data_IF_254538223042
#
_entry.id   IF_254538223042
#
_cell.length_a   1.000
_cell.length_b   1.000
_cell.length_c   1.000
_cell.angle_alpha   90.00
_cell.angle_beta   90.00
_cell.angle_gamma   90.00
#
_symmetry.space_group_name_H-M   'P 1'
#
loop_
_entity.id
_entity.type
_entity.pdbx_description
1 polymer ?
#
# COMPACT_ATOMS: atom_id res chain seq x y z
N UNK A 1 10.84 -22.64 21.84
CA UNK A 1 9.14 -22.30 22.41
C UNK A 1 8.21 -22.67 21.27
N UNK A 2 8.00 -21.98 19.95
CA UNK A 2 7.26 -22.67 18.85
C UNK A 2 7.45 -23.29 17.92
N UNK A 3 8.81 -23.70 17.79
CA UNK A 3 9.78 -24.29 16.70
C UNK A 3 8.38 -24.27 15.13
N UNK A 4 8.51 -23.47 14.92
CA UNK A 4 7.61 -23.30 13.73
C UNK A 4 8.08 -22.29 12.59
N UNK A 5 8.64 -22.75 11.17
CA UNK A 5 8.56 -21.76 10.42
C UNK A 5 7.42 -20.65 9.93
N UNK A 6 8.19 -19.81 9.33
CA UNK A 6 7.73 -17.82 9.26
C UNK A 6 8.07 -17.36 8.50
N UNK A 7 7.47 -16.63 7.18
CA UNK A 7 7.64 -16.21 6.49
C UNK A 7 7.64 -14.72 6.76
N UNK A 8 8.53 -13.69 5.86
CA UNK A 8 8.44 -12.32 6.07
C UNK A 8 7.19 -12.19 5.04
N UNK A 9 6.25 -10.98 5.01
CA UNK A 9 5.31 -10.71 4.48
C UNK A 9 5.41 -9.96 3.04
N UNK A 10 4.97 -10.51 2.12
CA UNK A 10 5.33 -10.22 0.72
C UNK A 10 4.01 -9.12 0.00
N UNK A 11 2.89 -8.66 1.33
CA UNK A 11 1.49 -7.55 0.62
C UNK A 11 0.99 -7.98 2.37
N UNK A 12 -0.05 -6.65 2.26
CA UNK A 12 -0.57 -6.11 3.47
C UNK A 12 -1.79 -6.43 3.43
N UNK A 13 -2.54 -7.61 2.53
CA UNK A 13 -3.74 -7.26 1.81
C UNK A 13 -4.71 -8.68 3.43
N UNK A 14 -3.74 -9.68 3.33
CA UNK A 14 -5.01 -10.53 4.59
C UNK A 14 -5.11 -10.55 5.29
N UNK A 15 -4.27 -9.55 6.13
CA UNK A 15 -4.84 -8.91 7.77
C UNK A 15 -5.64 -7.72 7.13
N UNK A 16 -5.17 -6.86 6.46
CA UNK A 16 -6.35 -5.98 6.32
C UNK A 16 -7.69 -6.36 5.86
N UNK A 17 -7.91 -7.34 5.05
CA UNK A 17 -9.18 -7.71 4.62
C UNK A 17 -9.84 -8.52 5.70
N UNK A 18 -8.98 -9.15 6.99
CA UNK A 18 -9.54 -9.34 8.01
C UNK A 18 -10.16 -8.66 9.26
N UNK A 19 -9.41 -7.45 8.74
CA UNK A 19 -10.18 -6.38 10.21
C UNK A 19 -11.43 -5.86 9.06
N UNK A 20 -11.47 -5.30 7.66
CA UNK A 20 -12.79 -5.25 6.91
C UNK A 20 -14.13 -6.02 7.45
N UNK A 21 -13.77 -7.50 7.45
CA UNK A 21 -14.84 -8.35 7.91
C UNK A 21 -15.26 -8.49 9.59
N UNK A 22 -13.90 -7.87 10.53
CA UNK A 22 -14.15 -7.55 11.54
C UNK A 22 -15.22 -6.34 11.80
N UNK A 23 -15.31 -5.41 10.98
CA UNK A 23 -16.42 -4.32 11.01
C UNK A 23 -15.33 -2.86 10.86
N UNK A 24 -14.47 -2.96 10.64
CA UNK A 24 -13.88 -1.72 10.70
C UNK A 24 -13.65 -2.21 9.18
N UNK A 25 -14.62 -0.84 8.70
CA UNK A 25 -15.23 -0.38 7.51
C UNK A 25 -14.27 0.17 6.46
N UNK A 26 -12.65 1.08 7.07
CA UNK A 26 -11.63 1.84 6.05
C UNK A 26 -10.52 1.48 6.81
N UNK A 27 -9.80 0.96 5.69
CA UNK A 27 -8.10 0.45 6.67
C UNK A 27 -7.19 1.28 5.78
N UNK A 28 -6.13 1.04 6.07
CA UNK A 28 -5.21 1.37 5.70
C UNK A 28 -3.48 0.71 6.34
N UNK A 29 -2.68 0.78 5.40
CA UNK A 29 -1.41 0.28 6.55
C UNK A 29 -0.09 1.17 5.52
N UNK A 30 0.70 1.38 5.92
CA UNK A 30 1.76 1.91 5.34
C UNK A 30 3.09 1.29 6.16
N UNK A 31 3.63 -0.23 5.22
CA UNK A 31 4.60 -1.19 6.01
C UNK A 31 5.97 -1.62 5.20
N UNK A 32 6.48 -2.53 5.48
CA UNK A 32 7.25 -3.16 4.70
C UNK A 32 7.44 -4.39 4.26
N UNK A 33 7.11 -4.62 3.07
CA UNK A 33 7.16 -5.77 2.29
C UNK A 33 8.09 -6.12 1.69
N UNK A 34 8.65 -7.53 2.05
CA UNK A 34 9.79 -8.56 1.46
C UNK A 34 9.46 -9.36 0.44
N UNK A 35 9.90 -9.19 -0.60
CA UNK A 35 10.40 -10.28 -1.68
C UNK A 35 11.61 -10.76 -2.25
N UNK A 36 11.61 -12.01 -1.80
CA UNK A 36 13.25 -12.64 -1.87
C UNK A 36 13.29 -13.07 -3.83
N UNK A 37 13.51 -11.47 -4.09
CA UNK A 37 13.44 -11.51 -5.36
C UNK A 37 15.10 -10.67 -6.03
N UNK A 38 14.96 -10.67 -7.34
CA UNK A 38 16.48 -10.31 -7.87
C UNK A 38 16.28 -8.74 -7.86
N UNK A 39 17.57 -8.32 -7.20
CA UNK A 39 17.87 -6.15 -7.05
C UNK A 39 18.15 -5.92 -8.53
N UNK A 40 17.24 -4.73 -8.95
CA UNK A 40 17.45 -3.67 -9.95
C UNK A 40 17.20 -2.73 -9.77
N UNK A 41 17.28 -2.00 -10.72
CA UNK A 41 16.88 -0.10 -10.51
C UNK A 41 15.73 0.62 -10.56
N UNK A 42 14.41 -0.53 -10.44
CA UNK A 42 13.00 -0.64 -10.11
C UNK A 42 12.54 -1.64 -8.91
N UNK A 43 13.94 -2.76 -8.01
CA UNK A 43 13.37 -3.75 -6.98
C UNK A 43 14.45 -3.76 -6.31
N UNK A 44 13.75 -3.51 -4.84
CA UNK A 44 14.78 -3.78 -3.65
C UNK A 44 13.95 -4.84 -3.05
N UNK A 45 14.57 -6.05 -2.13
CA UNK A 45 13.90 -7.03 -1.71
C UNK A 45 12.98 -6.32 -0.98
N UNK A 46 13.33 -4.92 -0.15
CA UNK A 46 12.28 -4.60 0.78
C UNK A 46 11.87 -3.94 0.22
N UNK A 47 10.71 -3.16 0.05
CA UNK A 47 10.30 -1.75 0.01
C UNK A 47 8.74 -1.59 0.88
N UNK A 48 8.66 -0.12 1.00
CA UNK A 48 7.22 0.29 1.31
C UNK A 48 6.37 0.74 0.67
N UNK A 49 5.42 -0.07 1.47
CA UNK A 49 3.98 -0.12 0.42
C UNK A 49 2.41 0.20 0.78
N UNK A 50 1.49 1.08 0.63
CA UNK A 50 0.57 1.69 1.00
C UNK A 50 -0.50 0.58 0.43
N UNK A 51 -1.46 -0.06 1.26
CA UNK A 51 -2.41 -0.78 0.91
C UNK A 51 -3.44 -0.34 1.56
N UNK A 52 -4.71 0.02 1.05
CA UNK A 52 -5.88 0.48 1.61
C UNK A 52 -7.32 -0.61 1.23
N UNK A 53 -7.68 -0.26 1.55
CA UNK A 53 -9.25 -1.06 1.93
C UNK A 53 -10.64 -0.54 2.69
N UNK A 54 -11.35 -0.21 2.08
CA UNK A 54 -12.79 0.40 2.06
C UNK A 54 -13.72 -0.97 1.18
N UNK A 55 -14.89 -0.71 3.12
CA UNK A 55 -16.16 -1.56 2.50
C UNK A 55 -16.96 -0.83 1.64
N UNK A 56 -17.80 -1.69 0.71
CA UNK A 56 -19.14 -0.69 -0.13
C UNK A 56 -18.39 -0.40 -1.09
N UNK A 57 -17.03 -0.18 -1.44
CA UNK A 57 -16.40 0.33 -2.46
C UNK A 57 -16.10 -1.16 -3.84
N UNK A 58 -16.71 0.19 -4.92
CA UNK A 58 -15.88 -1.11 -6.01
C UNK A 58 -14.73 0.06 -6.66
N UNK A 59 -14.04 -0.72 -8.24
CA UNK A 59 -12.92 0.00 -8.35
C UNK A 59 -13.14 1.57 -8.93
N UNK A 60 -14.23 1.67 -9.23
CA UNK A 60 -14.15 3.35 -9.68
C UNK A 60 -14.25 4.09 -8.37
N UNK A 61 -14.37 3.53 -7.39
CA UNK A 61 -14.53 4.99 -5.47
C UNK A 61 -12.82 4.77 -5.64
N UNK A 62 -12.22 3.44 -6.02
CA UNK A 62 -10.50 3.38 -5.64
C UNK A 62 -10.00 4.47 -6.68
N UNK A 63 -10.32 4.21 -8.05
CA UNK A 63 -9.64 4.90 -9.02
C UNK A 63 -9.44 6.70 -8.53
N UNK A 64 -10.63 7.21 -7.44
CA UNK A 64 -10.95 8.52 -7.43
C UNK A 64 -10.03 8.55 -5.85
N UNK A 65 -9.91 7.14 -5.24
CA UNK A 65 -8.60 7.54 -4.01
C UNK A 65 -7.37 7.61 -4.20
N UNK A 66 -7.20 6.61 -5.87
CA UNK A 66 -6.04 6.78 -6.02
C UNK A 66 -5.36 7.96 -6.25
N UNK A 67 -6.02 9.00 -7.36
CA UNK A 67 -5.97 10.47 -7.72
C UNK A 67 -5.60 11.00 -6.46
N UNK A 68 -6.58 11.25 -5.49
CA UNK A 68 -6.60 12.54 -4.84
C UNK A 68 -5.44 12.29 -3.93
N UNK A 69 -4.94 10.60 -3.55
CA UNK A 69 -3.86 10.64 -2.39
C UNK A 69 -2.99 11.09 -3.29
N UNK A 70 -2.67 10.82 -4.57
CA UNK A 70 -1.47 11.39 -5.17
C UNK A 70 -1.04 13.15 -5.39
N UNK A 71 -2.86 13.34 -5.90
CA UNK A 71 -2.50 14.74 -5.81
C UNK A 71 -2.53 15.86 -4.51
N UNK A 72 -3.08 14.75 -3.55
CA UNK A 72 -2.74 15.84 -2.41
C UNK A 72 -0.88 15.58 -1.72
N UNK A 73 -0.53 14.18 -1.81
CA UNK A 73 0.94 14.06 -1.67
C UNK A 73 1.85 14.99 -2.71
N UNK A 74 1.74 15.22 -4.00
CA UNK A 74 1.92 16.27 -4.75
C UNK A 74 1.80 17.45 -4.67
N UNK A 75 1.03 18.45 -4.50
CA UNK A 75 0.33 19.46 -3.59
C UNK A 75 1.46 19.48 -2.10
N UNK A 76 1.51 18.78 -1.78
CA UNK A 76 2.41 19.01 -0.70
C UNK A 76 3.88 19.66 -0.84
N UNK A 77 4.47 18.98 -1.79
CA UNK A 77 5.77 19.49 -2.61
C UNK A 77 5.93 20.04 -3.57
N UNK A 78 5.35 20.40 -4.26
CA UNK A 78 5.11 21.20 -5.68
C UNK A 78 3.86 21.90 -5.54
N UNK A 79 3.52 23.20 -5.20
CA UNK A 79 2.28 24.13 -4.95
C UNK A 79 1.15 23.77 -6.28
N UNK A 80 2.11 23.58 -7.63
CA UNK A 80 0.97 23.75 -8.88
C UNK A 80 0.92 22.79 -9.60
N UNK A 81 1.26 21.25 -8.60
CA UNK A 81 1.19 20.34 -8.58
C UNK A 81 2.46 19.60 -10.02
N UNK A 82 3.17 20.35 -11.02
CA UNK A 82 3.87 19.82 -11.94
C UNK A 82 4.89 19.49 -11.03
N UNK A 83 5.26 18.15 -11.52
CA UNK A 83 6.60 17.25 -11.62
C UNK A 83 7.63 17.06 -12.48
N UNK A 84 8.76 17.22 -12.30
CA UNK A 84 9.71 16.44 -13.60
C UNK A 84 10.59 16.15 -13.17
N UNK A 85 9.72 14.60 -13.82
CA UNK A 85 10.52 13.45 -14.01
C UNK A 85 11.33 12.92 -15.00
N UNK A 86 12.58 12.38 -14.94
CA UNK A 86 13.54 11.99 -15.57
C UNK A 86 13.31 10.59 -15.89
#
# INVERSE_FOLDING_TARGET
ALDIDLYMRIALELPLKRLIVGGMERVYEIGRVFRNEGVDTRHNPEFTELETYAAYWDFHDVMDEAEEIIRAAAKVVSPDGKINYQ
#
